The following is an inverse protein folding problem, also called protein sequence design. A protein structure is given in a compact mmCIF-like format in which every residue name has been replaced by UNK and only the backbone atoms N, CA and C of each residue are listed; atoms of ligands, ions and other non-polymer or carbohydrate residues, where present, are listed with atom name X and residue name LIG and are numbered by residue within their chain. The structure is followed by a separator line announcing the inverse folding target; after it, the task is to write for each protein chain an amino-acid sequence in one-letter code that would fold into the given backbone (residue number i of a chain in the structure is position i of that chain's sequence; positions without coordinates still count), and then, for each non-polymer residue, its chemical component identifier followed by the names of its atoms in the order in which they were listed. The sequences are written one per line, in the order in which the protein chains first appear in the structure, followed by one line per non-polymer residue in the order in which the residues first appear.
data_IF_897716919889
#
_entry.id   IF_897716919889
#
_cell.length_a   1.000
_cell.length_b   1.000
_cell.length_c   1.000
_cell.angle_alpha   90.00
_cell.angle_beta   90.00
_cell.angle_gamma   90.00
#
_symmetry.space_group_name_H-M   'P 1'
#
loop_
_entity.id
_entity.type
_entity.pdbx_description
1 polymer ?
#
# COMPACT_ATOMS: atom_id res chain seq x y z
N UNK A 1 -22.32 10.52 -9.82
CA UNK A 1 -21.31 11.01 -8.71
C UNK A 1 -20.94 9.78 -7.94
N UNK A 2 -19.61 9.49 -7.60
CA UNK A 2 -19.14 8.50 -6.57
C UNK A 2 -19.29 9.32 -5.41
N UNK A 3 -19.88 8.59 -4.17
CA UNK A 3 -19.60 9.69 -2.87
C UNK A 3 -18.51 8.25 -2.06
N UNK A 4 -17.70 8.68 -1.81
CA UNK A 4 -16.16 8.58 -0.97
C UNK A 4 -15.86 8.75 0.05
N UNK A 5 -15.45 7.48 1.05
CA UNK A 5 -14.69 7.68 2.54
C UNK A 5 -13.17 7.46 2.16
N UNK A 6 -12.36 8.60 2.72
CA UNK A 6 -11.02 8.50 2.90
C UNK A 6 -10.39 8.03 4.17
N UNK A 7 -10.22 6.43 4.20
CA UNK A 7 -9.30 6.26 5.50
C UNK A 7 -7.85 6.32 5.76
N UNK A 8 -7.30 7.57 6.57
CA UNK A 8 -6.19 7.86 6.17
C UNK A 8 -6.03 9.53 5.08
N UNK A 9 -6.97 10.18 5.85
CA UNK A 9 -7.39 11.73 4.69
C UNK A 9 -5.80 12.55 4.88
N UNK A 10 -4.95 12.56 6.10
CA UNK A 10 -4.13 13.69 6.28
C UNK A 10 -2.71 12.83 5.98
N UNK A 11 -2.61 11.59 5.43
CA UNK A 11 -1.56 10.94 4.86
C UNK A 11 -1.21 11.43 3.38
N UNK A 12 0.04 11.10 2.83
CA UNK A 12 0.27 11.48 0.88
C UNK A 12 -0.65 11.04 0.83
N UNK A 13 -0.97 9.69 0.39
CA UNK A 13 -2.31 9.45 -0.43
C UNK A 13 -3.81 9.77 -0.18
N UNK A 14 -3.79 9.90 1.05
CA UNK A 14 -5.13 10.61 1.27
C UNK A 14 -5.02 12.25 1.06
N UNK A 15 -4.35 13.14 1.23
CA UNK A 15 -4.23 14.28 0.11
C UNK A 15 -4.24 14.40 -1.17
N UNK A 16 -3.45 13.29 -2.15
CA UNK A 16 -3.49 13.71 -3.52
C UNK A 16 -5.03 12.56 -3.50
N UNK A 17 -5.64 11.88 -3.02
CA UNK A 17 -7.24 12.13 -3.07
C UNK A 17 -7.87 12.96 -2.76
N UNK A 18 -7.74 13.96 -2.30
CA UNK A 18 -8.46 15.32 -1.91
C UNK A 18 -8.16 15.82 -3.27
N UNK A 19 -6.79 15.71 -3.67
CA UNK A 19 -6.73 16.87 -5.05
C UNK A 19 -7.14 15.95 -6.06
N UNK A 20 -7.37 15.17 -6.26
CA UNK A 20 -8.42 14.12 -7.32
C UNK A 20 -9.57 14.60 -7.11
N UNK A 21 -10.10 14.33 -5.97
CA UNK A 21 -11.83 14.85 -5.81
C UNK A 21 -11.76 16.67 -5.92
N UNK A 22 -10.83 17.07 -5.66
CA UNK A 22 -10.94 18.27 -5.75
C UNK A 22 -10.91 19.30 -7.45
N UNK A 23 -10.58 18.62 -8.12
CA UNK A 23 -9.80 18.41 -9.72
C UNK A 23 -11.12 17.53 -10.45
N UNK A 24 -11.54 16.82 -9.52
CA UNK A 24 -13.54 16.29 -10.16
C UNK A 24 -14.62 16.15 -9.14
N UNK A 25 -14.87 17.45 -9.26
CA UNK A 25 -16.16 18.15 -8.03
C UNK A 25 -17.34 17.33 -8.54
N UNK A 26 -17.94 17.21 -9.86
CA UNK A 26 -18.87 16.84 -10.81
C UNK A 26 -18.74 15.31 -10.53
N UNK A 27 -17.98 14.37 -10.52
CA UNK A 27 -17.78 13.33 -10.13
C UNK A 27 -18.02 12.62 -9.20
N UNK A 28 -16.63 13.10 -7.95
CA UNK A 28 -16.41 12.71 -6.61
C UNK A 28 -16.93 13.62 -5.51
N UNK A 29 -17.57 12.79 -4.67
CA UNK A 29 -18.31 13.69 -3.21
C UNK A 29 -17.56 12.84 -2.26
N UNK A 30 -16.45 13.65 -1.44
CA UNK A 30 -16.45 12.95 -0.06
C UNK A 30 -17.42 13.47 0.90
N UNK A 31 -17.70 12.53 1.65
CA UNK A 31 -18.89 12.10 2.11
C UNK A 31 -17.99 11.57 4.10
N UNK A 32 -17.36 11.20 4.02
CA UNK A 32 -16.42 10.64 5.44
C UNK A 32 -14.50 10.93 5.52
N UNK A 33 -14.00 11.69 6.13
CA UNK A 33 -12.85 11.37 6.32
C UNK A 33 -12.29 10.84 7.32
N UNK A 34 -11.11 10.27 8.04
CA UNK A 34 -10.37 9.07 8.79
C UNK A 34 -9.10 9.99 9.07
N UNK A 35 -8.50 9.93 10.19
CA UNK A 35 -7.10 10.41 10.74
C UNK A 35 -6.68 9.62 11.63
N UNK A 36 -5.41 10.16 11.98
CA UNK A 36 -5.06 9.57 13.07
C UNK A 36 -5.09 10.44 14.18
N UNK A 37 -4.34 11.75 13.77
CA UNK A 37 -4.05 12.77 15.22
C UNK A 37 -3.63 13.98 14.61
N UNK A 38 -3.73 13.97 13.61
CA UNK A 38 -3.51 15.45 12.90
C UNK A 38 -4.49 16.47 12.34
N UNK A 39 -5.59 16.76 13.92
CA UNK A 39 -6.57 17.50 13.75
C UNK A 39 -6.72 18.73 12.90
N UNK A 40 -5.60 19.79 12.70
CA UNK A 40 -5.86 20.94 12.31
C UNK A 40 -5.31 20.69 10.82
N UNK A 41 -5.15 19.91 10.33
CA UNK A 41 -4.84 19.38 8.84
C UNK A 41 -6.30 18.83 8.17
N UNK A 42 -6.56 17.97 9.44
CA UNK A 42 -8.55 17.42 8.72
C UNK A 42 -9.22 18.51 9.35
N UNK A 43 -9.31 19.48 9.90
CA UNK A 43 -9.89 20.66 10.01
C UNK A 43 -10.23 21.56 9.04
N UNK A 44 -8.70 21.75 8.11
CA UNK A 44 -8.54 22.25 6.63
C UNK A 44 -9.15 21.57 5.97
N UNK A 45 -9.26 20.09 5.69
CA UNK A 45 -10.22 19.64 5.06
C UNK A 45 -11.65 19.31 5.13
N UNK A 46 -12.01 19.41 6.35
CA UNK A 46 -13.42 19.28 6.64
C UNK A 46 -13.60 21.38 5.85
N UNK A 47 -13.49 22.30 6.18
CA UNK A 47 -13.81 23.10 5.46
C UNK A 47 -13.78 23.52 4.06
N UNK A 48 -13.00 22.45 3.53
CA UNK A 48 -12.78 22.46 2.06
C UNK A 48 -13.61 21.30 1.08
N UNK A 49 -14.16 20.22 1.87
CA UNK A 49 -15.01 19.47 1.25
C UNK A 49 -16.26 19.18 1.89
N UNK A 50 -16.63 19.77 3.30
CA UNK A 50 -17.57 19.91 3.71
C UNK A 50 -18.13 18.11 4.00
N UNK A 51 -17.18 17.34 4.40
CA UNK A 51 -17.84 15.52 4.66
C UNK A 51 -18.69 15.49 5.53
N UNK A 52 -19.66 14.50 5.76
CA UNK A 52 -20.78 14.51 6.44
C UNK A 52 -20.38 14.15 8.20
N UNK A 53 -19.29 13.17 7.90
CA UNK A 53 -19.06 12.45 9.06
C UNK A 53 -16.97 12.76 8.53
N UNK A 54 -16.16 13.28 10.33
CA UNK A 54 -14.43 13.27 10.16
C UNK A 54 -14.40 12.38 11.53
N UNK A 55 -13.29 11.61 11.24
CA UNK A 55 -12.72 11.06 12.50
C UNK A 55 -11.26 10.90 13.03
N UNK A 56 -11.29 11.19 14.09
CA UNK A 56 -9.73 11.45 14.51
C UNK A 56 -9.53 10.12 15.38
N UNK A 57 -8.60 9.09 15.18
CA UNK A 57 -8.44 7.84 15.87
C UNK A 57 -7.72 8.17 17.53
N UNK A 58 -7.20 9.22 17.45
CA UNK A 58 -6.40 9.65 18.74
C UNK A 58 -7.30 10.73 19.40
N UNK A 59 -8.21 10.08 20.62
CA UNK A 59 -9.57 10.81 21.28
C UNK A 59 -9.27 12.24 21.74
N UNK A 60 -7.97 12.71 22.06
CA UNK A 60 -7.28 14.12 22.38
C UNK A 60 -7.47 14.60 21.57
N UNK A 61 -7.22 14.60 20.31
CA UNK A 61 -7.10 15.36 19.01
C UNK A 61 -8.30 15.58 18.77
N UNK A 62 -9.70 14.38 18.78
CA UNK A 62 -10.89 14.29 18.36
C UNK A 62 -11.71 15.47 19.30
N UNK A 63 -11.32 15.62 20.73
CA UNK A 63 -12.08 16.59 21.45
C UNK A 63 -10.93 17.69 20.75
N UNK A 64 -10.00 18.15 20.67
CA UNK A 64 -9.63 19.07 20.06
C UNK A 64 -9.88 19.75 19.14
N UNK A 65 -10.47 18.73 18.06
CA UNK A 65 -11.39 19.44 17.00
C UNK A 65 -12.13 19.38 17.44
N UNK A 66 -13.39 18.59 18.00
CA UNK A 66 -14.51 19.14 18.42
C UNK A 66 -14.83 20.24 19.54
N UNK A 67 -13.96 20.66 20.18
CA UNK A 67 -13.85 22.11 20.93
C UNK A 67 -13.94 23.42 20.19
N UNK A 68 -13.20 23.15 18.87
CA UNK A 68 -13.06 24.35 17.88
C UNK A 68 -13.89 24.24 16.65
N UNK A 69 -14.44 23.22 16.04
CA UNK A 69 -14.86 22.94 15.01
C UNK A 69 -16.60 23.29 15.40
N UNK A 70 -17.34 24.25 14.63
CA UNK A 70 -18.58 24.26 15.44
C UNK A 70 -19.56 24.39 13.55
N UNK A 71 -19.02 23.58 12.58
CA UNK A 71 -19.70 23.39 11.30
C UNK A 71 -21.04 22.43 11.94
N UNK A 72 -20.75 21.70 10.56
CA UNK A 72 -22.19 20.91 10.18
C UNK A 72 -21.48 19.21 9.88
N UNK A 73 -20.06 19.21 9.85
CA UNK A 73 -19.64 17.79 9.60
C UNK A 73 -19.74 17.34 11.29
N UNK A 74 -20.04 16.18 11.29
CA UNK A 74 -20.32 15.11 12.65
C UNK A 74 -18.72 14.87 12.86
N UNK A 75 -18.09 14.99 14.19
CA UNK A 75 -16.90 14.76 14.87
C UNK A 75 -16.90 13.54 15.76
N UNK A 76 -16.42 12.22 14.93
CA UNK A 76 -16.43 10.64 15.76
C UNK A 76 -14.69 10.41 16.14
N UNK A 77 -14.69 9.96 17.25
CA UNK A 77 -13.56 9.72 17.72
C UNK A 77 -13.17 7.91 17.75
N UNK A 78 -11.37 7.45 17.97
CA UNK A 78 -10.99 6.59 18.53
C UNK A 78 -11.81 4.90 16.82
N UNK A 79 -11.53 4.13 17.11
CA UNK A 79 -11.89 2.55 16.35
C UNK A 79 -13.29 2.83 15.86
N UNK A 80 -14.05 2.90 17.11
CA UNK A 80 -15.19 2.95 16.53
C UNK A 80 -15.78 4.33 15.47
N UNK A 81 -15.48 5.08 16.00
CA UNK A 81 -15.51 6.25 15.02
C UNK A 81 -14.77 6.08 13.62
N UNK A 82 -13.75 5.48 13.18
CA UNK A 82 -13.08 4.77 12.22
C UNK A 82 -13.88 3.77 11.51
N UNK A 83 -14.63 2.75 12.10
CA UNK A 83 -15.26 1.75 11.45
C UNK A 83 -16.45 2.30 11.05
N UNK A 84 -17.38 3.36 11.86
CA UNK A 84 -18.20 4.57 11.34
C UNK A 84 -17.43 5.30 10.15
N UNK A 85 -17.04 5.89 9.66
CA UNK A 85 -16.16 6.14 8.33
C UNK A 85 -15.98 5.40 7.38
N UNK A 86 -15.65 3.85 7.85
CA UNK A 86 -15.69 2.63 6.87
C UNK A 86 -17.21 1.64 6.40
N UNK A 87 -17.69 2.05 7.17
CA UNK A 87 -18.94 1.65 6.66
C UNK A 87 -20.10 2.64 6.70
N UNK A 88 -19.48 4.16 6.13
CA UNK A 88 -20.56 5.42 6.02
C UNK A 88 -21.79 4.90 5.33
N UNK A 89 -23.12 5.15 5.28
CA UNK A 89 -23.84 4.51 4.48
C UNK A 89 -24.22 5.55 3.15
N UNK A 90 -23.31 6.70 3.22
CA UNK A 90 -23.63 7.61 2.59
C UNK A 90 -22.44 7.41 1.34
N UNK A 91 -21.67 6.81 1.47
CA UNK A 91 -20.51 6.59 0.97
C UNK A 91 -20.16 4.86 0.05
N UNK A 92 -20.16 5.57 -1.82
CA UNK A 92 -19.94 3.66 -2.16
C UNK A 92 -18.36 3.24 -2.31
N UNK A 93 -18.45 4.07 -2.45
CA UNK A 93 -16.54 3.75 -2.27
C UNK A 93 -15.29 3.92 -1.14
N UNK A 94 -14.78 2.94 -0.57
CA UNK A 94 -13.88 3.18 0.58
C UNK A 94 -12.31 3.42 0.08
N UNK A 95 -12.05 4.67 0.23
CA UNK A 95 -10.42 4.23 -0.23
C UNK A 95 -9.64 4.09 1.08
N UNK A 96 -9.00 2.97 1.29
CA UNK A 96 -7.91 2.89 2.36
C UNK A 96 -6.33 2.71 1.79
N UNK A 97 -5.88 3.98 2.39
CA UNK A 97 -4.49 4.54 2.78
C UNK A 97 -3.85 4.49 4.21
N UNK A 98 -4.24 3.62 5.13
CA UNK A 98 -3.70 3.57 6.26
C UNK A 98 -2.48 3.16 6.10
N UNK A 99 -1.55 3.05 7.10
CA UNK A 99 0.08 2.72 6.91
C UNK A 99 0.13 1.56 8.10
N UNK A 100 0.29 0.45 7.56
CA UNK A 100 0.58 -1.09 8.18
C UNK A 100 -0.81 -1.76 8.33
N UNK A 101 -0.47 -2.44 9.40
CA UNK A 101 -1.80 -3.63 10.06
C UNK A 101 -3.47 -2.98 10.33
N UNK A 102 -3.27 -1.50 10.81
CA UNK A 102 -4.69 -0.72 11.31
C UNK A 102 -5.46 -0.93 9.91
N UNK A 103 -5.08 -0.71 9.11
CA UNK A 103 -6.36 -0.84 7.57
C UNK A 103 -6.90 -2.27 7.74
N UNK A 104 -6.88 -3.29 7.92
CA UNK A 104 -7.46 -4.80 7.57
C UNK A 104 -8.86 -4.61 8.17
N UNK A 105 -9.59 -4.12 9.69
CA UNK A 105 -10.12 -4.49 10.23
C UNK A 105 -11.32 -3.24 9.61
N UNK A 106 -11.17 -2.35 9.32
CA UNK A 106 -11.72 -1.17 8.62
C UNK A 106 -12.38 -1.63 7.46
N UNK A 107 -11.50 -2.12 6.41
CA UNK A 107 -11.47 -2.74 4.95
C UNK A 107 -12.69 -3.58 5.46
N UNK A 108 -12.41 -5.09 5.94
CA UNK A 108 -13.31 -6.09 5.99
C UNK A 108 -14.84 -5.49 6.10
N UNK A 109 -14.70 -4.74 7.36
CA UNK A 109 -16.30 -3.88 7.72
C UNK A 109 -16.69 -3.09 6.69
N UNK A 110 -15.63 -2.79 5.63
CA UNK A 110 -16.42 -1.59 4.46
C UNK A 110 -17.17 -2.80 3.25
N UNK A 111 -16.26 -3.92 3.18
CA UNK A 111 -16.62 -4.98 2.13
C UNK A 111 -17.74 -5.71 3.19
N UNK A 112 -17.95 -6.14 4.26
CA UNK A 112 -19.32 -6.77 4.64
C UNK A 112 -20.35 -5.62 4.70
N UNK A 113 -20.07 -4.15 4.36
CA UNK A 113 -21.65 -3.42 4.04
C UNK A 113 -21.36 -3.48 3.07
N UNK A 114 -20.90 -4.01 1.87
CA UNK A 114 -20.83 -3.79 0.35
C UNK A 114 -20.66 -2.46 -0.18
N UNK A 115 -19.27 -2.14 0.62
CA UNK A 115 -18.57 -1.25 -0.11
C UNK A 115 -17.81 -1.45 -1.08
N UNK A 116 -17.39 -0.62 -2.16
CA UNK A 116 -16.40 -0.57 -3.35
C UNK A 116 -14.71 -0.40 -2.17
N UNK A 117 -13.91 -0.89 -2.74
CA UNK A 117 -12.80 -0.45 -2.06
C UNK A 117 -11.68 -0.24 -2.98
N UNK A 118 -11.06 1.02 -2.68
CA UNK A 118 -10.06 1.47 -3.83
C UNK A 118 -8.91 1.56 -2.42
N UNK A 119 -7.95 0.33 -2.77
CA UNK A 119 -6.88 -0.25 -1.75
C UNK A 119 -5.59 0.93 -2.33
N UNK A 120 -5.15 1.34 -1.34
CA UNK A 120 -3.42 1.55 -0.92
C UNK A 120 -2.89 0.88 0.15
N UNK A 121 -3.20 0.27 1.11
CA UNK A 121 -2.95 -0.26 2.14
C UNK A 121 -2.83 -1.87 1.73
N UNK A 122 -1.45 -1.85 0.63
CA UNK A 122 -1.11 -3.13 0.42
C UNK A 122 -0.76 -4.19 1.83
N UNK A 123 -0.38 -4.06 2.96
CA UNK A 123 -0.73 -4.63 4.08
C UNK A 123 -1.59 -5.44 4.15
N UNK A 124 -2.98 -4.75 4.50
CA UNK A 124 -3.88 -5.62 4.15
C UNK A 124 -4.36 -7.04 3.39
N UNK A 125 -3.57 -7.41 2.06
CA UNK A 125 -3.74 -8.28 1.20
C UNK A 125 -2.59 -8.58 2.13
N UNK A 126 -1.58 -8.47 2.06
CA UNK A 126 0.14 -9.28 2.72
C UNK A 126 -0.28 -10.18 3.65
N UNK A 127 -0.97 -8.83 4.79
CA UNK A 127 -1.45 -9.89 6.12
C UNK A 127 -2.32 -11.01 6.08
N UNK A 128 -3.63 -10.65 5.12
CA UNK A 128 -4.84 -11.37 5.36
C UNK A 128 -5.41 -11.69 3.67
N UNK A 129 -4.78 -12.14 2.57
CA UNK A 129 -4.99 -11.40 1.21
C UNK A 129 -6.14 -12.86 1.29
N UNK A 130 -6.19 -13.59 1.73
CA UNK A 130 -7.06 -14.87 1.65
C UNK A 130 -7.94 -14.58 2.21
N UNK A 131 -8.43 -13.83 3.32
CA UNK A 131 -9.39 -13.67 4.47
C UNK A 131 -10.41 -12.20 3.49
N UNK A 132 -9.86 -11.46 3.05
CA UNK A 132 -10.23 -10.30 2.38
C UNK A 132 -10.53 -10.49 0.24
N UNK A 133 -10.03 -11.21 0.32
CA UNK A 133 -10.24 -11.76 -1.36
C UNK A 133 -11.67 -12.92 -1.15
N UNK A 134 -11.85 -13.48 -0.17
CA UNK A 134 -13.12 -14.62 0.37
C UNK A 134 -14.06 -13.81 0.84
N UNK A 135 -14.05 -12.59 1.50
CA UNK A 135 -14.73 -11.43 1.60
C UNK A 135 -15.23 -10.39 0.61
N UNK A 136 -14.46 -10.16 -0.10
CA UNK A 136 -14.85 -9.44 -1.48
C UNK A 136 -15.85 -10.40 -2.37
N UNK A 137 -15.25 -11.57 -2.56
CA UNK A 137 -16.07 -12.38 -3.38
C UNK A 137 -17.70 -13.06 -2.74
N UNK A 138 -17.73 -12.87 -1.49
CA UNK A 138 -19.22 -12.91 -0.96
C UNK A 138 -19.58 -11.93 -1.06
N UNK A 139 -19.20 -10.61 -0.77
CA UNK A 139 -20.52 -9.83 -0.70
C UNK A 139 -20.46 -8.69 -2.05
N UNK A 140 -19.81 -8.90 -3.21
CA UNK A 140 -19.63 -9.03 -4.53
C UNK A 140 -19.37 -7.60 -4.89
N UNK A 141 -18.32 -7.11 -4.00
CA UNK A 141 -17.76 -5.99 -4.07
C UNK A 141 -16.60 -6.31 -5.00
N UNK A 142 -16.11 -4.92 -5.70
CA UNK A 142 -15.00 -4.84 -6.27
C UNK A 142 -13.94 -3.86 -5.52
N UNK A 143 -12.92 -4.31 -5.50
CA UNK A 143 -11.46 -3.89 -4.68
C UNK A 143 -10.47 -3.42 -5.87
N UNK A 144 -10.19 -2.52 -6.22
CA UNK A 144 -9.29 -2.00 -7.29
C UNK A 144 -7.76 -1.30 -6.55
N UNK A 145 -6.79 -1.63 -7.08
CA UNK A 145 -5.56 -0.89 -6.76
C UNK A 145 -5.33 0.12 -6.95
N UNK A 146 -4.65 0.85 -5.73
CA UNK A 146 -4.47 2.17 -5.92
C UNK A 146 -2.65 2.39 -6.24
N UNK A 147 -2.20 1.38 -5.88
CA UNK A 147 -0.48 1.16 -5.53
C UNK A 147 -0.31 0.76 -6.81
N UNK A 148 0.55 1.82 -7.80
CA UNK A 148 1.00 2.32 -8.80
C UNK A 148 1.02 0.74 -9.52
N UNK A 149 2.09 0.13 -9.30
CA UNK A 149 2.25 -1.28 -10.14
C UNK A 149 0.93 -1.87 -10.27
N UNK A 150 0.33 -2.31 -9.35
CA UNK A 150 -0.69 -2.92 -9.20
C UNK A 150 -2.22 -2.32 -9.97
N UNK A 151 -2.08 -1.23 -9.94
CA UNK A 151 -2.57 0.02 -11.00
C UNK A 151 -2.48 -0.38 -12.54
N UNK A 152 -1.01 -0.32 -12.55
CA UNK A 152 -1.03 -0.62 -14.24
C UNK A 152 -0.86 -1.94 -14.71
N UNK A 153 -0.69 -3.22 -13.56
CA UNK A 153 -1.23 -4.41 -14.04
C UNK A 153 -2.56 -4.34 -14.31
N UNK A 154 -3.51 -3.98 -13.47
CA UNK A 154 -4.80 -4.33 -13.54
C UNK A 154 -5.49 -3.17 -15.38
N UNK A 155 -4.22 -2.31 -15.16
CA UNK A 155 -4.52 -1.42 -16.43
C UNK A 155 -4.24 -2.43 -17.64
N UNK A 156 -3.14 -3.15 -17.48
CA UNK A 156 -2.48 -3.84 -19.00
C UNK A 156 -2.82 -5.27 -19.06
N UNK A 157 -3.84 -5.87 -18.30
CA UNK A 157 -4.93 -6.94 -18.24
C UNK A 157 -5.81 -7.02 -19.10
N UNK A 158 -6.35 -5.47 -19.61
CA UNK A 158 -7.61 -5.46 -20.09
C UNK A 158 -7.52 -5.85 -22.03
N UNK A 159 -6.01 -6.09 -22.09
CA UNK A 159 -5.39 -6.49 -23.34
C UNK A 159 -6.01 -7.91 -23.38
N UNK A 160 -6.14 -8.74 -22.80
CA UNK A 160 -6.39 -9.78 -22.92
C UNK A 160 -7.45 -10.45 -22.06
N UNK A 161 -7.45 -11.51 -22.26
CA UNK A 161 -8.36 -12.45 -20.95
C UNK A 161 -7.25 -12.99 -19.98
N UNK A 162 -7.58 -13.56 -18.64
CA UNK A 162 -6.75 -14.07 -17.56
C UNK A 162 -6.17 -15.13 -18.08
N UNK A 163 -7.05 -15.93 -18.60
CA UNK A 163 -6.47 -17.41 -19.46
C UNK A 163 -5.19 -17.41 -20.16
N UNK A 164 -4.94 -16.13 -21.09
CA UNK A 164 -3.87 -15.58 -21.81
C UNK A 164 -2.79 -14.95 -21.22
N UNK A 165 -2.59 -14.64 -20.20
CA UNK A 165 -1.91 -14.18 -19.09
C UNK A 165 -0.83 -14.99 -18.87
N UNK A 166 0.71 -14.96 -19.92
CA UNK A 166 1.73 -16.03 -19.19
C UNK A 166 2.00 -15.57 -18.12
N UNK A 167 2.91 -14.18 -17.56
CA UNK A 167 3.05 -13.69 -16.38
C UNK A 167 3.11 -11.93 -16.16
N UNK A 168 3.32 -11.85 -14.90
CA UNK A 168 3.36 -10.51 -14.39
C UNK A 168 4.45 -10.09 -14.29
N UNK A 169 4.66 -8.59 -15.00
CA UNK A 169 6.21 -8.18 -14.67
C UNK A 169 6.16 -6.68 -13.47
N UNK A 170 6.40 -6.92 -12.47
CA UNK A 170 6.43 -5.97 -11.69
C UNK A 170 7.55 -5.41 -11.98
N UNK A 171 7.56 -3.56 -11.84
CA UNK A 171 9.19 -2.74 -11.52
C UNK A 171 9.29 -2.85 -10.42
N UNK A 172 9.94 -2.03 -9.92
CA UNK A 172 11.10 -1.36 -8.96
C UNK A 172 11.77 -0.32 -9.25
N UNK A 173 11.94 0.63 -8.84
CA UNK A 173 12.70 1.90 -8.63
C UNK A 173 14.20 1.33 -8.53
N UNK A 174 14.39 0.18 -7.90
CA UNK A 174 15.78 0.22 -7.20
C UNK A 174 16.34 0.51 -5.98
N UNK A 175 15.19 1.55 -5.94
CA UNK A 175 15.81 2.60 -4.85
C UNK A 175 17.08 3.15 -4.67
N UNK A 176 17.32 4.20 -3.86
CA UNK A 176 18.50 4.68 -3.82
C UNK A 176 19.90 4.28 -3.32
N UNK A 177 20.06 2.94 -3.18
CA UNK A 177 21.31 1.90 -3.10
C UNK A 177 21.20 1.18 -4.76
N UNK A 178 20.77 1.41 -6.02
CA UNK A 178 20.70 0.30 -6.95
C UNK A 178 22.39 0.11 -7.10
N UNK A 179 22.91 -1.11 -7.51
CA UNK A 179 23.91 -0.94 -7.58
C UNK A 179 25.29 -1.02 -6.83
N UNK A 180 25.02 -0.72 -5.48
CA UNK A 180 25.70 -0.82 -4.40
C UNK A 180 26.12 -2.62 -3.95
N UNK A 181 27.01 -3.00 -3.59
CA UNK A 181 26.95 -4.64 -3.24
C UNK A 181 26.83 -4.50 -1.88
N UNK A 182 26.91 -5.70 -1.17
CA UNK A 182 26.63 -5.85 0.20
C UNK A 182 27.44 -5.01 0.78
N UNK A 183 28.23 -5.32 1.24
CA UNK A 183 29.80 -4.82 1.65
C UNK A 183 29.48 -3.43 1.63
N UNK A 184 29.00 -2.65 1.12
CA UNK A 184 28.82 -1.04 1.01
C UNK A 184 27.44 -0.46 1.64
N UNK A 185 26.57 -1.25 2.12
CA UNK A 185 25.51 -1.23 2.98
C UNK A 185 25.38 -1.49 3.92
N UNK A 186 27.15 -1.78 4.61
CA UNK A 186 26.90 -2.03 6.51
C UNK A 186 26.96 -0.87 7.01
N UNK A 187 27.26 0.67 6.49
CA UNK A 187 27.43 2.03 7.41
C UNK A 187 26.55 3.26 6.53
N UNK A 188 25.42 2.72 5.90
CA UNK A 188 24.55 3.41 4.85
C UNK A 188 23.49 4.47 6.31
N UNK A 189 23.40 5.89 5.91
CA UNK A 189 22.84 6.32 7.08
C UNK A 189 21.23 6.56 6.86
N UNK A 190 20.81 6.98 7.61
CA UNK A 190 18.86 7.19 7.24
C UNK A 190 18.89 7.97 5.85
N UNK A 191 19.58 9.35 6.07
CA UNK A 191 19.51 10.38 5.39
C UNK A 191 19.75 9.69 3.82
N UNK A 192 20.72 9.01 3.87
CA UNK A 192 21.00 8.46 2.45
C UNK A 192 19.50 7.47 1.76
N UNK A 193 19.41 6.64 3.18
CA UNK A 193 18.29 5.52 3.15
C UNK A 193 16.64 6.05 2.46
N UNK A 194 16.44 7.49 2.91
CA UNK A 194 15.07 8.55 2.68
C UNK A 194 15.54 9.15 1.61
N UNK A 195 16.48 9.28 0.59
CA UNK A 195 16.78 10.05 -0.57
C UNK A 195 16.39 9.24 -1.94
N UNK A 196 14.88 9.16 -1.75
CA UNK A 196 14.70 8.05 -3.37
C UNK A 196 14.44 8.84 -4.27
N UNK A 197 15.29 8.46 -5.60
CA UNK A 197 15.63 9.13 -6.69
C UNK A 197 14.47 9.64 -7.47
N UNK A 198 13.00 9.08 -7.11
CA UNK A 198 12.74 9.83 -8.26
C UNK A 198 10.99 9.84 -7.52
N UNK A 199 10.39 8.99 -6.26
CA UNK A 199 9.48 9.45 -5.62
C UNK A 199 9.51 9.98 -4.59
N UNK A 200 8.72 10.81 -3.75
CA UNK A 200 8.04 11.95 -2.53
C UNK A 200 7.32 10.66 -1.44
N UNK A 201 8.01 9.83 -0.91
CA UNK A 201 6.78 8.88 -0.25
C UNK A 201 7.16 9.10 1.49
N UNK A 202 5.97 8.15 1.91
CA UNK A 202 6.74 8.71 3.49
C UNK A 202 7.80 7.92 3.93
N UNK A 203 8.50 7.89 5.24
CA UNK A 203 9.58 7.09 5.72
C UNK A 203 9.34 5.88 5.54
N UNK A 204 8.49 5.25 5.94
CA UNK A 204 8.41 3.64 5.97
C UNK A 204 8.71 3.03 4.57
N UNK A 205 7.78 3.69 4.04
CA UNK A 205 7.72 3.01 2.24
C UNK A 205 8.68 3.39 1.69
N UNK A 206 9.48 4.65 1.77
CA UNK A 206 10.96 4.68 1.22
C UNK A 206 11.74 4.21 1.94
N UNK A 207 11.82 3.19 2.97
CA UNK A 207 12.73 2.19 3.60
C UNK A 207 12.58 1.45 3.52
N UNK A 208 11.65 0.55 3.01
CA UNK A 208 10.98 -0.30 2.28
C UNK A 208 11.79 -0.72 1.03
N UNK A 209 11.62 0.69 0.04
CA UNK A 209 11.84 0.73 -1.55
C UNK A 209 13.82 0.48 -1.24
N UNK A 210 14.59 1.04 -0.63
CA UNK A 210 15.50 1.27 -0.42
C UNK A 210 15.93 -0.46 -0.39
N UNK A 211 15.03 -1.17 0.34
CA UNK A 211 15.72 -2.40 1.16
C UNK A 211 15.06 -3.80 0.17
N UNK A 212 14.21 -3.45 -0.81
CA UNK A 212 13.17 -3.90 -2.10
C UNK A 212 12.57 -4.62 -0.75
N UNK A 213 12.31 -4.62 -0.12
CA UNK A 213 11.09 -5.01 1.24
C UNK A 213 9.41 -4.49 0.73
N UNK A 214 9.38 -3.18 -0.11
CA UNK A 214 8.52 -2.97 -0.61
C UNK A 214 8.33 -3.88 -1.94
N UNK A 215 9.04 -4.24 -2.41
CA UNK A 215 8.82 -4.85 -3.92
C UNK A 215 8.04 -6.53 -3.61
N UNK A 216 8.59 -7.09 -2.43
CA UNK A 216 8.33 -8.05 -1.67
C UNK A 216 6.92 -8.27 -1.26
N UNK A 217 6.41 -7.11 -0.68
CA UNK A 217 5.09 -6.92 -0.40
C UNK A 217 3.96 -6.93 -1.46
N UNK A 218 4.53 -5.89 -2.80
CA UNK A 218 4.00 -6.22 -3.86
C UNK A 218 3.56 -7.18 -4.38
N UNK A 219 4.33 -8.17 -4.24
CA UNK A 219 4.72 -9.57 -5.40
C UNK A 219 3.82 -10.34 -4.50
N UNK A 220 3.48 -10.23 -2.81
CA UNK A 220 2.62 -10.86 -2.27
C UNK A 220 0.85 -10.47 -2.90
N UNK A 221 1.02 -8.61 -2.97
CA UNK A 221 -0.33 -8.09 -2.81
C UNK A 221 -0.73 -8.98 -4.59
N UNK A 222 0.06 -8.48 -5.71
CA UNK A 222 -0.21 -9.32 -6.77
C UNK A 222 -0.72 -10.39 -6.82
N UNK A 223 0.04 -11.48 -6.07
CA UNK A 223 -0.65 -12.87 -6.16
C UNK A 223 -2.40 -12.92 -5.92
N UNK A 224 -2.68 -11.70 -4.67
CA UNK A 224 -3.54 -12.03 -4.26
C UNK A 224 -4.86 -11.21 -5.24
N UNK A 225 -4.45 -10.29 -5.34
CA UNK A 225 -5.62 -9.42 -6.24
C UNK A 225 -5.53 -9.91 -7.54
N UNK A 226 -5.00 -10.71 -8.62
CA UNK A 226 -4.84 -11.21 -10.11
C UNK A 226 -4.86 -12.75 -9.84
N UNK A 227 -5.21 -13.23 -8.54
CA UNK A 227 -5.32 -14.88 -8.33
C UNK A 227 -4.09 -15.51 -9.41
N UNK A 228 -3.12 -14.75 -9.19
CA UNK A 228 -1.94 -15.24 -9.90
C UNK A 228 -0.69 -15.97 -9.55
N UNK A 229 -0.09 -17.42 -9.50
CA UNK A 229 1.14 -17.79 -8.81
C UNK A 229 2.20 -17.37 -8.83
N UNK A 230 3.07 -17.15 -7.75
CA UNK A 230 4.19 -16.69 -7.30
C UNK A 230 5.20 -17.04 -8.69
N UNK A 231 5.04 -18.20 -9.19
CA UNK A 231 6.36 -18.33 -10.30
C UNK A 231 5.82 -17.46 -11.72
N UNK A 232 4.96 -17.55 -11.45
CA UNK A 232 4.22 -16.25 -12.73
C UNK A 232 4.59 -14.39 -12.32
N UNK A 233 5.00 -14.74 -11.33
CA UNK A 233 5.07 -13.23 -11.12
C UNK A 233 6.88 -12.76 -10.69
N UNK A 234 7.32 -11.80 -11.56
CA UNK A 234 8.66 -11.76 -12.02
C UNK A 234 8.72 -10.08 -11.72
N UNK A 235 9.58 -10.03 -10.87
CA UNK A 235 10.22 -8.47 -10.98
C UNK A 235 11.62 -8.02 -11.05
N UNK A 236 11.52 -6.80 -12.00
CA UNK A 236 12.67 -6.32 -12.60
C UNK A 236 12.98 -4.66 -12.11
N UNK A 237 14.06 -4.03 -12.29
CA UNK A 237 14.45 -3.00 -12.01
C UNK A 237 14.27 -2.12 -13.13
N UNK A 238 13.49 -0.42 -12.62
CA UNK A 238 13.11 0.34 -13.82
C UNK A 238 13.23 1.70 -13.15
N UNK A 239 15.14 1.74 -13.31
CA UNK A 239 15.44 2.85 -12.57
C UNK A 239 14.73 4.35 -12.85
N UNK A 240 14.21 4.60 -13.93
CA UNK A 240 13.37 5.80 -14.48
C UNK A 240 11.78 5.89 -14.18
N UNK A 241 11.39 4.83 -13.27
CA UNK A 241 9.87 4.65 -12.73
C UNK A 241 8.74 5.18 -13.76
N UNK A 242 8.72 5.47 -15.13
CA UNK A 242 7.86 5.53 -16.16
C UNK A 242 6.95 4.39 -16.69
N UNK A 243 7.61 2.92 -16.74
CA UNK A 243 7.07 1.86 -16.85
C UNK A 243 6.45 1.56 -14.92
N UNK A 244 5.55 1.51 -15.23
CA UNK A 244 4.58 0.84 -13.42
C UNK A 244 4.79 -0.38 -14.00
N UNK A 245 4.25 -1.43 -14.36
CA UNK A 245 4.23 -2.64 -14.87
C UNK A 245 4.11 -2.73 -15.82
N UNK A 246 4.18 -4.36 -15.96
CA UNK A 246 3.53 -5.16 -17.58
C UNK A 246 3.13 -6.58 -17.51
N UNK A 247 2.12 -6.61 -18.28
CA UNK A 247 1.80 -8.10 -18.63
C UNK A 247 2.01 -8.54 -19.52
N UNK A 248 2.62 -9.94 -19.34
CA UNK A 248 2.70 -10.57 -20.82
C UNK A 248 2.11 -11.49 -21.02
N UNK A 249 2.04 -11.48 -22.15
CA UNK A 249 0.42 -13.20 -22.52
C UNK A 249 0.79 -14.03 -23.29
N UNK A 250 0.57 -15.17 -23.62
CA UNK A 250 0.81 -16.05 -24.44
C UNK A 250 1.33 -16.47 -25.40
N UNK A 251 0.97 -15.03 -26.34
CA UNK A 251 1.62 -15.14 -27.71
C UNK A 251 3.02 -14.04 -27.83
N UNK A 252 3.56 -13.64 -25.74
CA UNK A 252 4.31 -13.31 -26.17
C UNK A 252 4.52 -11.69 -26.19
N UNK A 253 3.40 -11.33 -26.47
CA UNK A 253 3.10 -9.87 -26.55
C UNK A 253 2.86 -9.40 -24.79
N UNK A 254 3.73 -8.28 -25.03
CA UNK A 254 4.15 -7.39 -23.50
C UNK A 254 3.27 -6.37 -23.19
N UNK A 255 2.35 -6.17 -22.57
CA UNK A 255 1.30 -4.47 -22.82
C UNK A 255 2.08 -4.28 -21.26
N UNK A 256 2.40 -2.71 -21.36
CA UNK A 256 2.55 -1.56 -20.57
C UNK A 256 1.85 -0.38 -20.11
N UNK A 257 1.64 -0.50 -18.94
CA UNK A 257 1.44 0.99 -18.51
C UNK A 257 2.38 2.04 -18.20
N UNK A 258 2.52 3.00 -18.36
CA UNK A 258 3.39 4.23 -19.00
C UNK A 258 2.87 5.66 -17.70
N UNK A 259 3.71 5.88 -17.58
CA UNK A 259 3.18 7.30 -16.47
C UNK A 259 4.43 7.75 -15.99
N UNK A 260 4.37 9.27 -14.88
CA UNK A 260 4.78 10.46 -13.86
C UNK A 260 4.78 9.49 -13.11
N UNK A 261 6.08 9.60 -12.07
CA UNK A 261 5.70 8.90 -11.10
C UNK A 261 5.10 9.62 -9.97
N UNK A 262 3.81 9.64 -9.82
CA UNK A 262 2.70 10.71 -9.19
C UNK A 262 1.48 9.78 -9.32
N UNK A 263 0.89 9.74 -7.43
CA UNK A 263 0.28 8.39 -7.26
C UNK A 263 -0.99 8.80 -7.86
N UNK A 264 -1.42 10.46 -7.83
CA UNK A 264 -3.10 10.72 -8.32
C UNK A 264 -3.36 10.10 -9.61
N UNK A 265 -2.59 9.11 -10.70
CA UNK A 265 -2.67 8.64 -11.51
C UNK A 265 -3.33 7.43 -11.14
N UNK A 266 -3.04 6.68 -10.59
CA UNK A 266 -3.80 5.00 -10.06
C UNK A 266 -4.70 5.30 -9.01
N UNK A 267 -4.57 6.92 -8.54
CA UNK A 267 -5.79 7.00 -7.38
C UNK A 267 -7.07 7.51 -8.41
N UNK A 268 -6.80 8.29 -9.21
CA UNK A 268 -8.12 8.72 -10.01
C UNK A 268 -8.49 7.20 -11.09
N UNK A 269 -7.73 6.55 -11.40
CA UNK A 269 -8.23 5.09 -12.34
C UNK A 269 -8.64 4.64 -10.74
N UNK A 270 -8.30 4.47 -9.85
CA UNK A 270 -9.38 3.42 -8.91
C UNK A 270 -10.33 4.02 -8.62
N UNK A 271 -10.79 5.18 -8.61
CA UNK A 271 -11.75 6.15 -8.33
C UNK A 271 -12.80 5.94 -9.55
N UNK A 272 -12.27 6.44 -10.64
CA UNK A 272 -12.92 6.72 -12.16
C UNK A 272 -13.23 5.11 -12.61
N UNK A 273 -12.74 4.25 -12.42
CA UNK A 273 -13.02 2.89 -12.82
C UNK A 273 -14.20 2.45 -13.00
N UNK A 274 -15.39 2.16 -13.76
CA UNK A 274 -14.91 1.19 -14.94
C UNK A 274 -14.53 2.73 -16.07
N UNK A 275 -14.74 3.68 -15.80
CA UNK A 275 -14.45 5.25 -16.60
C UNK A 275 -13.27 5.39 -16.90
N UNK A 276 -12.64 6.30 -17.39
CA UNK A 276 -11.83 7.21 -17.19
C UNK A 276 -11.80 8.94 -17.27
N UNK A 277 -11.51 9.54 -16.26
CA UNK A 277 -11.60 10.78 -16.20
C UNK A 277 -10.36 11.50 -17.14
N UNK A 278 -10.70 12.96 -17.14
CA UNK A 278 -9.90 13.97 -17.69
C UNK A 278 -8.25 13.85 -16.79
N UNK A 279 -7.37 13.41 -17.27
CA UNK A 279 -6.19 14.35 -15.94
C UNK A 279 -5.88 15.68 -15.88
N UNK A 280 -6.35 16.56 -15.11
CA UNK A 280 -5.51 17.70 -15.25
C UNK A 280 -3.96 17.67 -14.77
N UNK A 281 -3.16 17.20 -13.80
CA UNK A 281 -2.11 16.83 -13.68
C UNK A 281 -1.15 16.77 -14.85
N UNK A 282 0.38 16.30 -14.20
CA UNK A 282 1.03 16.38 -15.15
C UNK A 282 1.57 15.02 -15.90
N UNK A 283 1.57 15.39 -17.38
CA UNK A 283 1.16 14.34 -18.07
C UNK A 283 3.01 13.87 -18.48
N UNK A 284 2.83 12.55 -18.92
CA UNK A 284 4.16 11.93 -19.67
C UNK A 284 4.33 12.31 -20.63
N UNK A 285 5.66 12.97 -21.34
CA UNK A 285 6.49 13.58 -22.31
C UNK A 285 7.39 12.07 -22.78
N UNK A 286 7.60 11.31 -23.67
CA UNK A 286 7.65 10.17 -23.85
C UNK A 286 9.47 10.69 -24.38
N UNK A 287 9.45 11.89 -25.49
CA UNK A 287 10.43 12.49 -25.86
C UNK A 287 11.55 13.28 -24.71
N UNK A 288 11.02 13.85 -23.59
CA UNK A 288 11.46 14.43 -22.71
C UNK A 288 12.17 13.10 -21.77
N UNK A 289 11.01 11.71 -21.83
CA UNK A 289 11.38 10.76 -20.71
C UNK A 289 12.91 9.67 -21.36
N UNK A 290 12.95 9.55 -22.44
CA UNK A 290 14.21 9.60 -23.27
C UNK A 290 14.20 8.02 -22.91
N UNK A 291 15.72 7.28 -22.55
CA UNK A 291 15.53 5.52 -22.58
C UNK A 291 15.20 5.38 -21.30
N UNK A 292 14.17 4.43 -21.57
CA UNK A 292 13.66 3.57 -20.45
C UNK A 292 14.62 2.28 -20.39
N UNK A 293 15.22 2.00 -19.03
CA UNK A 293 16.28 0.36 -19.18
C UNK A 293 15.90 -0.19 -17.93
N UNK A 294 15.86 -1.55 -18.06
CA UNK A 294 15.27 -2.60 -17.11
C UNK A 294 16.74 -3.58 -16.80
N UNK A 295 16.67 -4.38 -15.22
CA UNK A 295 17.81 -4.38 -15.17
C UNK A 295 16.93 -5.92 -14.19
N UNK A 296 18.27 -7.09 -13.59
CA UNK A 296 17.14 -7.99 -13.04
C UNK A 296 17.81 -7.44 -11.35
N UNK A 297 16.89 -7.48 -10.83
CA UNK A 297 17.04 -7.08 -8.92
C UNK A 297 18.90 -7.99 -8.71
N UNK A 298 19.09 -7.74 -7.74
CA UNK A 298 20.15 -8.27 -6.51
C UNK A 298 19.53 -8.22 -5.75
N UNK A 299 19.32 -9.73 -5.58
CA UNK A 299 18.65 -10.68 -4.28
C UNK A 299 19.82 -10.92 -3.11
N UNK A 300 21.36 -10.98 -3.68
CA UNK A 300 22.19 -11.05 -2.42
C UNK A 300 22.20 -9.75 -1.82
N UNK A 301 22.50 -8.80 -2.83
CA UNK A 301 21.97 -6.86 -1.83
C UNK A 301 21.46 -6.61 -1.14
N UNK A 302 19.87 -7.04 -1.79
CA UNK A 302 19.09 -6.85 -1.13
C UNK A 302 17.80 -8.41 -0.93
N UNK A 303 18.19 -9.19 -0.02
CA UNK A 303 17.82 -10.06 0.45
C UNK A 303 16.37 -10.07 0.52
N UNK A 304 15.44 -9.14 1.40
CA UNK A 304 14.19 -8.75 1.85
C UNK A 304 13.00 -9.26 0.51
N UNK A 305 13.94 -8.98 -0.39
CA UNK A 305 12.72 -9.90 -1.65
C UNK A 305 12.57 -10.89 -1.79
N UNK A 306 14.14 -11.53 -1.52
CA UNK A 306 13.98 -12.99 -1.43
C UNK A 306 13.15 -13.66 -0.05
N UNK A 307 13.30 -13.15 1.00
CA UNK A 307 12.46 -13.64 1.53
C UNK A 307 10.98 -13.30 1.75
N UNK A 308 10.72 -12.27 1.34
CA UNK A 308 9.40 -12.15 1.18
C UNK A 308 8.84 -13.01 -0.23
N UNK A 309 9.18 -12.71 -0.84
CA UNK A 309 8.93 -14.06 -1.80
C UNK A 309 8.80 -15.57 -1.36
N UNK A 310 9.81 -15.99 -0.17
CA UNK A 310 9.93 -17.65 0.29
C UNK A 310 8.64 -17.36 1.53
N UNK A 311 7.66 -16.18 2.29
CA UNK A 311 6.99 -16.52 2.93
C UNK A 311 5.57 -16.17 1.88
N UNK A 312 5.68 -15.25 0.97
CA UNK A 312 4.36 -15.58 0.03
C UNK A 312 4.03 -16.98 -0.23
N UNK A 313 5.08 -17.62 -0.69
CA UNK A 313 4.84 -19.01 -1.39
C UNK A 313 4.75 -20.15 -0.13
N UNK A 314 5.03 -19.80 1.07
CA UNK A 314 4.39 -20.84 1.87
C UNK A 314 3.14 -20.46 2.72
N UNK A 315 2.79 -18.84 2.09
CA UNK A 315 1.35 -18.65 2.67
C UNK A 315 1.30 -18.72 3.80
N UNK A 316 -0.26 -19.00 4.58
CA UNK A 316 -0.98 -19.28 5.84
C UNK A 316 -0.27 -17.23 5.75
N UNK A 317 -0.33 -17.64 7.73
CA UNK A 317 0.13 -16.57 8.59
C UNK A 317 1.34 -15.83 8.39
N UNK A 318 2.23 -16.72 7.22
CA UNK A 318 3.62 -16.56 7.84
C UNK A 318 3.73 -15.02 6.48
N UNK A 319 3.17 -14.54 5.63
CA UNK A 319 3.31 -13.32 5.39
C UNK A 319 2.97 -11.95 6.02
N UNK A 320 1.89 -12.60 6.83
CA UNK A 320 1.72 -11.51 8.15
C UNK A 320 2.86 -11.26 9.01
N UNK A 321 3.51 -12.20 9.36
CA UNK A 321 4.23 -12.41 10.76
C UNK A 321 6.10 -11.56 9.90
N UNK A 322 6.18 -11.74 8.37
CA UNK A 322 7.18 -10.73 7.39
C UNK A 322 6.89 -9.64 7.54
N UNK A 323 5.77 -8.98 7.01
CA UNK A 323 4.78 -7.50 7.47
C UNK A 323 5.62 -7.17 9.04
N UNK A 324 4.55 -7.56 9.73
CA UNK A 324 4.58 -6.94 11.07
C UNK A 324 6.38 -6.91 11.93
N UNK A 325 7.15 -8.20 11.23
CA UNK A 325 8.77 -7.88 11.73
C UNK A 325 9.12 -7.09 10.74
N UNK A 326 9.05 -6.84 9.93
CA UNK A 326 9.62 -5.81 8.59
C UNK A 326 9.06 -4.36 9.04
N UNK A 327 7.82 -4.10 9.72
CA UNK A 327 7.53 -3.17 10.73
C UNK A 327 8.41 -2.74 11.32
N UNK A 328 8.32 -3.55 12.60
CA UNK A 328 9.43 -3.42 13.80
C UNK A 328 10.73 -3.23 13.56
N UNK A 329 11.35 -3.38 11.99
CA UNK A 329 12.58 -3.75 12.02
C UNK A 329 13.20 -1.91 11.47
N UNK A 330 12.04 -1.74 10.63
CA UNK A 330 11.92 -0.40 10.01
C UNK A 330 11.90 0.90 10.63
N UNK A 331 10.70 0.31 11.58
CA UNK A 331 10.66 1.57 12.85
C UNK A 331 12.44 1.71 14.10
N UNK A 332 12.70 0.75 14.13
CA UNK A 332 13.96 0.52 14.98
C UNK A 332 15.20 1.38 14.46
N UNK A 333 14.86 1.26 12.82
CA UNK A 333 16.35 1.48 12.14
C UNK A 333 15.75 3.11 11.86
N UNK A 334 14.67 3.71 11.46
CA UNK A 334 14.50 4.72 12.20
C UNK A 334 14.75 5.89 13.18
N UNK A 335 14.62 5.00 13.82
CA UNK A 335 14.92 5.51 15.51
C UNK A 335 16.34 5.30 15.99
N UNK A 336 17.08 4.64 15.09
CA UNK A 336 18.51 5.10 14.91
C UNK A 336 18.82 3.72 16.15
N UNK A 337 18.42 2.59 16.32
CA UNK A 337 18.42 1.24 17.35
C UNK A 337 19.09 0.14 16.66
N UNK A 338 19.00 0.46 15.51
CA UNK A 338 19.55 -1.22 14.47
C UNK A 338 20.64 -0.39 12.97
N UNK A 339 21.33 -1.29 12.30
CA UNK A 339 21.82 -0.78 11.27
C UNK A 339 20.90 -1.38 10.12
N UNK A 340 20.98 -1.10 8.94
CA UNK A 340 20.31 -1.22 7.82
C UNK A 340 20.18 -2.60 7.78
N UNK A 341 21.57 -3.25 6.98
CA UNK A 341 21.04 -4.96 7.40
C UNK A 341 21.17 -5.58 7.85
N UNK A 342 20.54 -5.21 9.36
CA UNK A 342 19.99 -5.57 10.44
C UNK A 342 18.30 -5.80 10.09
N UNK A 343 17.97 -5.07 9.15
CA UNK A 343 16.14 -5.26 9.04
C UNK A 343 16.19 -6.98 8.07
N UNK A 344 16.73 -7.21 6.79
CA UNK A 344 16.67 -8.35 6.58
C UNK A 344 16.92 -9.62 7.63
N UNK A 345 17.75 -9.44 8.44
CA UNK A 345 18.19 -9.97 9.32
C UNK A 345 17.13 -10.38 10.33
N UNK A 346 16.43 -9.55 10.94
CA UNK A 346 15.48 -9.80 11.73
C UNK A 346 14.17 -10.14 10.95
N UNK A 347 13.71 -9.96 10.24
CA UNK A 347 12.54 -10.47 9.02
C UNK A 347 12.97 -11.74 9.55
N UNK A 348 14.20 -12.63 8.50
CA UNK A 348 14.51 -13.84 8.48
C UNK A 348 14.35 -14.60 10.11
N UNK A 349 14.79 -13.87 11.12
CA UNK A 349 14.86 -14.21 12.22
C UNK A 349 13.77 -14.84 12.46
N UNK A 350 12.83 -13.86 12.54
CA UNK A 350 11.28 -13.76 13.17
C UNK A 350 10.63 -14.90 12.02
N UNK A 351 10.67 -14.62 10.49
CA UNK A 351 10.04 -15.63 9.92
C UNK A 351 10.54 -17.02 9.80
N UNK A 352 11.55 -17.34 10.60
CA UNK A 352 11.95 -18.90 10.32
C UNK A 352 11.56 -19.33 11.70
N UNK A 353 11.02 -18.67 12.90
CA UNK A 353 10.89 -18.91 14.44
C UNK A 353 9.08 -18.80 14.35
N UNK A 354 8.66 -18.68 13.20
CA UNK A 354 7.09 -18.57 13.15
C UNK A 354 6.25 -20.09 13.07
N UNK A 355 5.17 -20.25 13.91
CA UNK A 355 4.68 -21.77 13.58
C UNK A 355 3.85 -20.99 12.40
N UNK A 356 3.41 -21.78 11.59
CA UNK A 356 2.87 -21.05 10.49
C UNK A 356 1.36 -21.97 10.53
N UNK A 357 0.51 -21.05 10.10
CA UNK A 357 -1.25 -21.29 10.35
C UNK A 357 -1.18 -20.96 8.87
N UNK A 358 -1.77 -22.54 8.35
CA UNK A 358 -2.01 -22.68 6.89
C UNK A 358 -3.20 -21.95 5.94
N UNK A 359 -4.56 -22.25 6.73
CA UNK A 359 -5.36 -21.83 6.97
C UNK A 359 -6.10 -20.42 8.15
N UNK A 360 -5.68 -19.50 8.37
CA UNK A 360 -5.78 -18.92 9.57
C UNK A 360 -7.39 -18.32 9.29
N UNK A 361 -7.41 -18.10 10.39
CA UNK A 361 -8.76 -16.89 10.42
C UNK A 361 -8.53 -15.67 11.05
N UNK A 362 -9.32 -14.46 10.84
CA UNK A 362 -8.82 -13.32 11.27
C UNK A 362 -7.80 -12.55 12.60
N UNK A 363 -8.71 -14.39 13.70
CA UNK A 363 -7.73 -14.17 15.39
C UNK A 363 -6.28 -14.68 14.98
N UNK A 364 -6.26 -15.64 14.45
CA UNK A 364 -4.51 -16.08 14.15
C UNK A 364 -3.79 -15.31 13.34
N UNK A 365 -4.54 -14.31 12.48
CA UNK A 365 -3.49 -12.80 12.03
C UNK A 365 -3.33 -11.85 12.97
N UNK A 366 -4.43 -11.60 13.87
CA UNK A 366 -3.94 -11.02 14.98
C UNK A 366 -3.09 -11.74 16.14
N UNK A 367 -3.08 -12.89 16.09
CA UNK A 367 -2.44 -13.20 16.93
C UNK A 367 -0.80 -13.18 16.78
N UNK A 368 -0.44 -13.68 15.21
CA UNK A 368 0.56 -13.67 14.19
C UNK A 368 1.17 -12.35 14.25
N UNK A 369 0.32 -11.23 13.83
CA UNK A 369 1.15 -9.93 14.00
C UNK A 369 1.82 -9.39 15.12
N UNK A 370 0.82 -9.97 16.31
CA UNK A 370 1.22 -9.02 17.52
C UNK A 370 2.63 -9.75 18.42
N UNK A 371 2.38 -11.42 17.66
CA UNK A 371 3.87 -12.00 18.32
C UNK A 371 4.82 -11.79 17.40
N UNK A 372 4.57 -11.58 16.21
CA UNK A 372 5.68 -11.38 15.29
C UNK A 372 6.25 -9.53 15.88
N UNK A 373 5.80 -9.06 16.07
CA UNK A 373 6.01 -7.71 16.58
C UNK A 373 6.84 -8.22 17.96
N UNK A 374 6.80 -8.64 18.67
CA UNK A 374 6.71 -8.77 20.24
C UNK A 374 8.21 -9.88 19.73
N UNK A 375 8.59 -10.95 18.69
CA UNK A 375 9.79 -11.70 18.55
C UNK A 375 10.68 -10.46 17.93
N UNK A 376 10.34 -9.60 16.99
CA UNK A 376 11.01 -8.83 16.49
C UNK A 376 11.69 -7.56 17.49
N UNK A 377 10.99 -7.34 18.55
CA UNK A 377 11.12 -6.64 19.45
C UNK A 377 12.31 -6.87 20.35
N UNK A 378 12.33 -8.86 20.64
CA UNK A 378 13.30 -9.39 21.73
C UNK A 378 14.58 -9.71 20.53
N UNK A 379 14.36 -9.61 19.11
CA UNK A 379 15.69 -9.90 18.34
C UNK A 379 16.49 -8.47 17.85
N UNK A 380 15.47 -7.38 17.80
CA UNK A 380 16.66 -5.92 18.28
C UNK A 380 16.94 -5.83 19.39
N UNK A 381 16.27 -5.91 20.90
CA UNK A 381 16.98 -6.09 22.23
C UNK A 381 18.76 -6.43 22.18
N UNK A 382 18.53 -7.59 20.98
CA UNK A 382 20.17 -8.05 20.92
C UNK A 382 21.01 -7.82 20.36
N UNK A 383 20.80 -6.78 19.55
CA UNK A 383 21.29 -6.37 18.59
C UNK A 383 22.54 -4.87 19.01
#
# INVERSE_FOLDING_TARGET
MKNISILGSTGSIGRQTLEVAAANPEKLKVRALAAHKSDELLEQQIKQFEPDIAVLTDKDAAKRLADRYHGKTEILAGEEGLLAAATYEGADTVLGSMVGYAGLRPTLAAIACGKNIALANKETLVAAGSIVMEAVRKHGVSLTPVDSEHSAIFQSLRGGTEKEVKRLIITASGGPFRGKKRSELENVTLAQCLNHPNWSMGQKVTLDSSTLANKGLEVMEAHWLFDMPYDKITVVVHPQSIVHSLVEFCDGSVIAQLGVPDMRLPIQFALSWPERYDYSFEQLDLVAAGNLTFEAPDLEAFPSLKIAIACGKAGGTLPCAFNAANEEAVYAFLAGKIKYLDIPYITATVTAQHNNVLRPQLEDIEATDAWARAAAQGVIAKL
#
